data_IF_069081517600
#
_entry.id   IF_069081517600
#
_cell.length_a   1.000
_cell.length_b   1.000
_cell.length_c   1.000
_cell.angle_alpha   90.00
_cell.angle_beta   90.00
_cell.angle_gamma   90.00
#
_symmetry.space_group_name_H-M   'P 1'
#
loop_
_entity.id
_entity.type
_entity.pdbx_description
1 polymer ?
#
# COMPACT_ATOMS: atom_id res chain seq x y z
N UNK A 1 -17.96 -28.62 -32.71
CA UNK A 1 -16.44 -27.31 -32.40
C UNK A 1 -16.75 -25.75 -32.33
N UNK A 2 -16.58 -25.39 -31.27
CA UNK A 2 -17.09 -24.34 -30.36
C UNK A 2 -15.47 -23.90 -30.68
N UNK A 3 -15.45 -22.68 -31.52
CA UNK A 3 -14.55 -22.06 -31.66
C UNK A 3 -14.53 -20.90 -29.91
N UNK A 4 -13.42 -21.29 -29.24
CA UNK A 4 -12.78 -20.05 -28.14
C UNK A 4 -12.68 -18.54 -28.57
N UNK A 5 -13.26 -18.03 -28.77
CA UNK A 5 -12.88 -16.19 -28.98
C UNK A 5 -12.42 -15.92 -27.85
N UNK A 6 -11.12 -16.29 -27.97
CA UNK A 6 -10.12 -15.35 -26.78
C UNK A 6 -10.38 -14.13 -27.51
N UNK A 7 -10.89 -13.13 -26.26
CA UNK A 7 -10.74 -11.91 -26.83
C UNK A 7 -8.95 -11.45 -26.34
N UNK A 8 -8.16 -11.56 -27.23
CA UNK A 8 -6.72 -10.78 -27.09
C UNK A 8 -7.05 -9.76 -26.59
N UNK A 9 -6.42 -9.17 -25.28
CA UNK A 9 -6.83 -8.15 -24.47
C UNK A 9 -5.64 -7.21 -25.50
N UNK A 10 -6.30 -6.36 -25.85
CA UNK A 10 -5.03 -5.27 -26.38
C UNK A 10 -4.52 -5.11 -24.95
N UNK A 11 -3.01 -4.74 -25.11
CA UNK A 11 -2.01 -4.25 -24.03
C UNK A 11 -1.86 -3.30 -24.06
N UNK A 12 -2.29 -2.25 -23.17
CA UNK A 12 -1.47 -0.98 -23.01
C UNK A 12 -2.99 -0.25 -23.35
N UNK A 13 -4.41 -0.33 -23.14
CA UNK A 13 -5.12 0.39 -23.46
C UNK A 13 -5.56 1.53 -22.16
N UNK A 14 -5.26 0.84 -20.98
CA UNK A 14 -5.42 1.62 -19.85
C UNK A 14 -4.19 2.64 -19.45
N UNK A 15 -3.57 2.83 -20.58
CA UNK A 15 -3.25 4.07 -20.21
C UNK A 15 -3.08 5.24 -21.53
N UNK A 16 -3.83 4.14 -22.06
CA UNK A 16 -3.61 5.78 -23.77
C UNK A 16 -4.51 6.67 -23.56
N UNK A 17 -5.86 6.53 -22.13
CA UNK A 17 -6.31 8.17 -22.16
C UNK A 17 -6.17 8.84 -20.48
N UNK A 18 -4.99 8.22 -20.00
CA UNK A 18 -4.07 8.97 -19.37
C UNK A 18 -3.07 8.94 -19.10
N UNK A 19 -2.35 10.08 -20.20
CA UNK A 19 -1.21 10.57 -19.82
C UNK A 19 -0.13 11.18 -18.85
N UNK A 20 -0.81 11.02 -17.41
CA UNK A 20 -0.03 11.86 -16.47
C UNK A 20 0.73 10.52 -16.14
N UNK A 21 2.07 11.26 -15.17
CA UNK A 21 3.36 10.74 -13.94
C UNK A 21 2.20 10.08 -13.10
N UNK A 22 2.17 8.51 -12.77
CA UNK A 22 1.61 7.81 -11.94
C UNK A 22 2.30 7.58 -10.54
N UNK A 23 1.89 7.52 -10.01
CA UNK A 23 2.18 7.38 -8.04
C UNK A 23 1.66 6.29 -7.58
N UNK A 24 2.13 5.15 -7.85
CA UNK A 24 1.87 3.71 -6.93
C UNK A 24 2.16 3.99 -5.66
N UNK A 25 0.99 3.46 -5.15
CA UNK A 25 0.37 3.55 -3.69
C UNK A 25 0.26 1.71 -3.57
N UNK A 26 1.34 1.10 -2.51
CA UNK A 26 0.34 -0.42 -2.19
C UNK A 26 0.38 -0.20 -0.48
N UNK A 27 -0.77 -0.80 -0.07
CA UNK A 27 -1.55 -0.79 1.00
C UNK A 27 -1.40 -2.48 1.21
N UNK A 28 -0.08 -2.43 2.64
CA UNK A 28 0.17 -4.10 3.04
C UNK A 28 -0.44 -3.88 4.13
N UNK A 29 -1.74 -4.94 4.52
CA UNK A 29 -2.90 -5.04 5.44
C UNK A 29 -2.62 -5.87 6.04
N UNK A 30 -2.14 -6.03 7.61
CA UNK A 30 -2.46 -7.12 8.30
C UNK A 30 -3.99 -7.50 8.28
N UNK A 31 -4.48 -8.49 8.32
CA UNK A 31 -5.80 -9.28 8.55
C UNK A 31 -5.78 -10.56 9.47
N UNK A 32 -4.94 -10.67 10.22
CA UNK A 32 -4.75 -11.57 11.13
C UNK A 32 -5.53 -11.71 12.06
N UNK A 33 -5.84 -12.94 13.06
CA UNK A 33 -6.84 -12.61 13.95
C UNK A 33 -6.89 -12.18 15.15
N UNK A 34 -5.66 -11.13 15.40
CA UNK A 34 -6.00 -9.83 16.56
C UNK A 34 -6.09 -9.07 15.85
N UNK A 35 -6.66 -8.50 15.00
CA UNK A 35 -7.07 -7.44 14.12
C UNK A 35 -8.98 -7.72 14.33
N UNK A 36 -9.49 -8.80 14.65
CA UNK A 36 -11.04 -8.84 15.11
C UNK A 36 -11.10 -7.83 15.73
N UNK A 37 -12.58 -7.92 15.53
CA UNK A 37 -13.64 -7.00 16.55
C UNK A 37 -13.51 -5.37 15.93
N UNK A 38 -12.88 -4.77 16.59
CA UNK A 38 -12.62 -2.87 16.69
C UNK A 38 -11.79 -2.71 14.97
N UNK A 39 -10.60 -3.29 15.73
CA UNK A 39 -9.44 -3.01 14.92
C UNK A 39 -9.43 -3.37 13.58
N UNK A 40 -10.48 -4.23 12.98
CA UNK A 40 -10.95 -4.38 11.27
C UNK A 40 -11.82 -3.48 11.23
N UNK A 41 -13.10 -3.53 12.16
CA UNK A 41 -14.05 -1.93 11.71
C UNK A 41 -13.29 -1.00 11.28
N UNK A 42 -12.24 -0.44 12.06
CA UNK A 42 -12.05 0.90 11.93
C UNK A 42 -10.56 1.16 11.20
N UNK A 43 -10.05 0.15 10.40
CA UNK A 43 -9.49 -0.47 9.14
C UNK A 43 -10.14 -0.17 8.17
N UNK A 44 -11.65 -0.72 7.87
CA UNK A 44 -12.99 -0.75 6.96
C UNK A 44 -13.27 0.75 6.59
N UNK A 45 -13.08 1.32 7.87
CA UNK A 45 -14.12 3.04 7.65
C UNK A 45 -12.99 3.68 7.14
N UNK A 46 -11.67 3.39 7.52
CA UNK A 46 -10.49 4.12 7.69
C UNK A 46 -10.53 3.83 5.47
N UNK A 47 -10.31 2.94 5.20
CA UNK A 47 -10.48 2.57 3.97
C UNK A 47 -11.60 3.54 2.67
N UNK A 48 -12.45 3.08 3.42
CA UNK A 48 -13.75 3.85 2.85
C UNK A 48 -13.68 5.57 2.82
N UNK A 49 -12.69 6.17 4.08
CA UNK A 49 -12.28 7.08 4.03
C UNK A 49 -11.36 8.12 2.94
N UNK A 50 -10.38 6.67 2.51
CA UNK A 50 -9.30 6.59 1.72
C UNK A 50 -10.32 6.85 -0.10
N UNK A 51 -10.77 6.02 0.08
CA UNK A 51 -11.86 6.59 -1.25
C UNK A 51 -12.59 7.05 -1.74
N UNK A 52 -12.94 7.85 -0.32
CA UNK A 52 -13.64 9.34 -0.77
C UNK A 52 -12.96 10.24 -1.14
N UNK A 53 -11.58 10.29 -0.10
CA UNK A 53 -10.87 11.48 -0.14
C UNK A 53 -10.48 11.75 -1.71
N UNK A 54 -9.65 10.06 -1.74
CA UNK A 54 -9.12 10.31 -3.29
C UNK A 54 -9.63 10.45 -4.08
N UNK A 55 -10.60 10.61 -4.65
CA UNK A 55 -12.03 10.58 -5.69
C UNK A 55 -11.97 11.74 -5.58
N UNK A 56 -12.43 12.74 -4.38
CA UNK A 56 -12.86 14.38 -4.16
C UNK A 56 -11.54 14.87 -4.66
N UNK A 57 -10.23 14.52 -4.50
CA UNK A 57 -8.99 15.28 -5.59
C UNK A 57 -8.75 14.94 -7.08
N UNK A 58 -8.86 15.65 -7.46
CA UNK A 58 -8.70 15.52 -9.24
C UNK A 58 -7.06 14.93 -9.74
N UNK A 59 -6.08 15.40 -8.94
CA UNK A 59 -5.09 15.31 -9.09
C UNK A 59 -4.93 14.27 -8.59
N UNK A 60 -4.64 13.75 -7.76
CA UNK A 60 -5.35 12.49 -6.58
C UNK A 60 -5.49 11.42 -7.79
N UNK A 61 -6.92 11.45 -8.13
CA UNK A 61 -8.01 10.55 -8.73
C UNK A 61 -6.96 10.47 -9.76
N UNK A 62 -6.58 11.31 -10.56
CA UNK A 62 -5.94 10.63 -12.33
C UNK A 62 -4.93 10.37 -11.73
N UNK A 63 -3.62 10.72 -10.88
CA UNK A 63 -2.36 10.52 -10.47
C UNK A 63 -1.93 8.41 -10.24
N UNK A 64 -2.54 8.83 -8.92
CA UNK A 64 -2.73 8.12 -7.71
C UNK A 64 -2.86 6.16 -8.19
N UNK A 65 -2.32 5.33 -8.06
CA UNK A 65 -2.48 3.92 -8.48
C UNK A 65 -2.21 3.16 -7.20
N UNK A 66 -3.49 2.44 -6.83
CA UNK A 66 -3.41 1.62 -5.59
C UNK A 66 -3.34 -0.06 -5.65
N UNK A 67 -2.87 -0.21 -5.02
CA UNK A 67 -3.02 -1.72 -4.80
C UNK A 67 -2.89 -2.17 -3.59
N UNK A 68 -3.81 -3.34 -2.98
CA UNK A 68 -4.28 -3.88 -1.84
C UNK A 68 -3.67 -5.00 -1.51
N UNK A 69 -2.53 -5.30 -0.47
CA UNK A 69 -2.30 -6.96 -0.33
C UNK A 69 -2.53 -7.34 0.75
N UNK A 70 -3.13 -8.33 1.29
CA UNK A 70 -3.79 -8.87 2.46
C UNK A 70 -3.01 -9.82 2.71
N UNK A 71 -2.32 -9.60 4.29
CA UNK A 71 -1.75 -10.10 5.03
C UNK A 71 -3.00 -11.22 5.72
N UNK A 72 -3.18 -12.70 5.45
CA UNK A 72 -4.23 -13.21 6.41
C UNK A 72 -3.88 -14.84 6.21
N UNK A 73 -4.48 -15.10 7.23
CA UNK A 73 -4.31 -16.94 7.00
C UNK A 73 -3.52 -17.79 7.85
N UNK A 74 -2.73 -18.99 7.00
CA UNK A 74 -1.53 -19.60 7.75
C UNK A 74 -0.21 -19.29 6.82
N UNK A 75 -0.63 -19.21 5.58
CA UNK A 75 1.12 -18.84 4.89
C UNK A 75 0.14 -17.64 3.49
N UNK A 76 -0.85 -17.47 3.45
CA UNK A 76 -1.87 -17.01 2.38
C UNK A 76 -1.67 -15.38 2.03
N UNK A 77 -0.99 -14.72 1.12
CA UNK A 77 -1.07 -13.91 0.41
C UNK A 77 -2.36 -13.71 -0.59
N UNK A 78 -3.25 -12.39 -0.03
CA UNK A 78 -3.88 -12.11 -1.30
C UNK A 78 -4.25 -11.10 -2.05
N UNK A 79 -3.99 -10.77 -3.10
CA UNK A 79 -4.30 -9.44 -3.72
C UNK A 79 -5.71 -9.21 -3.68
N UNK A 80 -5.99 -8.21 -2.91
CA UNK A 80 -7.64 -7.98 -2.49
C UNK A 80 -8.53 -6.96 -3.83
N UNK A 81 -7.33 -5.69 -3.90
CA UNK A 81 -7.48 -4.99 -4.74
C UNK A 81 -6.10 -4.91 -5.91
N UNK A 82 -5.86 -5.29 -6.81
CA UNK A 82 -4.83 -5.27 -7.75
C UNK A 82 -4.85 -3.69 -8.31
N UNK A 83 -3.98 -3.39 -9.08
CA UNK A 83 -3.58 -1.84 -9.33
C UNK A 83 -4.82 -1.50 -10.09
N UNK A 84 -5.00 -0.10 -9.38
CA UNK A 84 -6.14 0.39 -9.72
C UNK A 84 -6.05 2.04 -9.49
N UNK A 85 -6.82 2.77 -10.78
CA UNK A 85 -6.50 4.27 -10.85
C UNK A 85 -7.30 4.93 -9.63
N UNK A 86 -7.24 5.50 -8.67
CA UNK A 86 -7.60 6.19 -7.16
C UNK A 86 -9.25 6.47 -7.99
N UNK A 87 -9.54 7.14 -8.96
CA UNK A 87 -11.05 7.21 -9.56
C UNK A 87 -11.89 6.30 -9.69
N UNK A 88 -11.25 5.50 -9.97
CA UNK A 88 -12.27 3.70 -9.85
C UNK A 88 -12.04 2.82 -8.68
N UNK A 89 -11.14 3.06 -7.72
CA UNK A 89 -10.57 2.77 -6.34
C UNK A 89 -12.21 2.74 -6.02
N UNK A 90 -12.22 1.31 -5.11
CA UNK A 90 -13.54 0.95 -4.34
C UNK A 90 -13.04 -0.10 -3.25
N UNK A 91 -13.05 0.78 -1.74
CA UNK A 91 -12.85 0.10 -0.65
C UNK A 91 -13.65 -1.23 -0.49
N UNK A 92 -12.47 -2.08 -0.42
CA UNK A 92 -12.89 -3.69 -0.45
C UNK A 92 -12.86 -3.71 1.05
N UNK A 93 -14.35 -4.78 1.76
CA UNK A 93 -14.54 -4.85 2.71
C UNK A 93 -13.25 -5.98 3.56
N UNK A 94 -12.89 -6.16 4.18
CA UNK A 94 -11.81 -6.52 4.94
C UNK A 94 -12.37 -7.23 6.44
N UNK A 95 -12.11 -8.39 6.18
CA UNK A 95 -12.32 -9.47 7.24
C UNK A 95 -10.60 -10.18 8.00
N UNK A 96 -11.14 -10.23 9.33
CA UNK A 96 -9.84 -10.33 10.14
C UNK A 96 -10.20 -12.08 10.19
N UNK A 97 -8.48 -13.11 10.40
CA UNK A 97 -8.47 -14.49 10.99
C UNK A 97 -7.45 -14.94 10.45
N UNK A 98 -7.03 -16.31 11.16
CA UNK A 98 -5.63 -16.80 10.83
C UNK A 98 -4.48 -15.82 11.44
N UNK A 99 -3.15 -16.54 10.64
CA UNK A 99 -2.04 -15.66 10.91
C UNK A 99 -1.75 -14.46 10.17
N UNK A 100 -0.44 -13.99 10.64
CA UNK A 100 -0.14 -12.97 9.49
C UNK A 100 1.49 -12.81 9.05
N UNK A 101 1.61 -13.16 7.58
CA UNK A 101 2.16 -13.68 6.84
C UNK A 101 2.81 -12.39 6.22
N UNK A 102 3.59 -11.66 7.64
CA UNK A 102 4.29 -10.33 6.34
C UNK A 102 5.00 -10.40 5.45
N UNK A 103 6.24 -11.45 6.20
CA UNK A 103 6.88 -11.41 5.15
C UNK A 103 6.98 -11.17 3.72
N UNK A 104 5.68 -12.33 3.77
CA UNK A 104 5.37 -12.87 2.24
C UNK A 104 4.54 -11.59 1.38
N UNK A 105 3.82 -11.44 2.47
CA UNK A 105 3.02 -9.98 1.84
C UNK A 105 4.07 -8.49 1.10
N UNK A 106 4.67 -8.37 1.71
CA UNK A 106 5.74 -7.51 1.65
C UNK A 106 6.97 -8.03 0.49
N UNK A 107 7.41 -8.99 0.19
CA UNK A 107 7.85 -9.44 -0.87
C UNK A 107 6.87 -9.59 -2.23
N UNK A 108 5.44 -10.06 -1.64
CA UNK A 108 4.52 -9.77 -3.31
C UNK A 108 4.37 -8.13 -3.24
N UNK A 109 4.51 -7.37 -2.69
CA UNK A 109 4.22 -5.94 -2.69
C UNK A 109 5.17 -5.61 -3.96
N UNK A 110 6.84 -6.15 -3.22
CA UNK A 110 7.65 -5.60 -4.00
C UNK A 110 7.53 -5.99 -5.35
N UNK A 111 7.29 -7.69 -5.63
CA UNK A 111 7.05 -7.98 -6.88
C UNK A 111 6.07 -7.47 -7.71
N UNK A 112 4.94 -6.59 -7.35
CA UNK A 112 3.50 -6.23 -7.86
C UNK A 112 4.53 -4.43 -8.17
N UNK A 113 5.10 -4.10 -7.34
CA UNK A 113 5.58 -2.59 -7.70
C UNK A 113 6.89 -3.32 -9.08
N UNK A 114 7.51 -4.20 -8.53
CA UNK A 114 8.29 -4.02 -10.12
C UNK A 114 7.77 -4.55 -11.45
N UNK A 115 6.76 -5.22 -11.15
CA UNK A 115 5.53 -5.75 -12.44
C UNK A 115 5.34 -4.48 -13.10
N UNK A 116 4.92 -3.81 -12.38
CA UNK A 116 4.02 -2.36 -12.78
C UNK A 116 4.74 -1.35 -13.40
N UNK A 117 5.64 -1.22 -12.86
CA UNK A 117 7.26 -0.53 -13.39
C UNK A 117 7.42 -1.04 -14.63
N UNK A 118 7.86 -2.40 -15.23
CA UNK A 118 8.09 -2.58 -16.15
C UNK A 118 7.29 -2.68 -17.29
N UNK A 119 5.86 -2.36 -16.66
CA UNK A 119 4.79 -1.73 -17.38
C UNK A 119 4.24 -0.56 -17.93
N UNK A 120 4.97 0.21 -17.10
CA UNK A 120 4.87 1.99 -17.19
C UNK A 120 6.01 1.98 -18.47
N UNK A 121 7.44 1.66 -17.86
CA UNK A 121 8.43 1.57 -19.31
C UNK A 121 7.79 1.09 -20.39
N UNK A 122 7.33 -0.26 -20.58
CA UNK A 122 6.63 -0.32 -21.61
C UNK A 122 5.97 0.60 -22.34
N UNK A 123 4.72 1.38 -21.70
CA UNK A 123 4.10 1.97 -22.41
C UNK A 123 4.25 3.35 -22.60
N UNK A 124 5.71 4.21 -22.23
CA UNK A 124 6.19 5.10 -21.88
C UNK A 124 5.62 5.53 -21.19
N UNK A 125 5.47 5.54 -19.92
CA UNK A 125 4.45 6.28 -18.71
C UNK A 125 5.66 6.45 -17.94
N UNK A 126 5.72 7.81 -17.50
CA UNK A 126 6.02 8.16 -16.30
C UNK A 126 5.94 7.75 -15.02
N UNK A 127 6.87 7.52 -14.20
CA UNK A 127 6.23 6.94 -12.75
C UNK A 127 6.92 7.65 -11.76
N UNK A 128 6.46 8.18 -10.20
CA UNK A 128 7.49 8.40 -9.49
C UNK A 128 7.10 7.14 -8.17
N UNK A 129 8.97 7.42 -7.34
CA UNK A 129 9.01 5.96 -6.79
C UNK A 129 7.62 6.05 -5.61
N UNK A 130 7.37 4.58 -5.47
CA UNK A 130 6.24 3.67 -5.49
C UNK A 130 6.39 4.03 -3.91
N UNK A 131 5.53 3.87 -3.22
CA UNK A 131 4.93 3.99 -1.47
C UNK A 131 4.59 2.30 -1.03
N UNK A 132 5.00 1.88 0.16
CA UNK A 132 4.28 0.82 0.68
C UNK A 132 4.03 1.59 1.88
N UNK A 133 3.10 1.11 2.38
CA UNK A 133 2.53 1.30 4.19
C UNK A 133 1.81 0.39 4.15
N UNK A 134 2.96 -0.47 5.47
CA UNK A 134 2.89 -1.50 5.70
C UNK A 134 1.91 -1.32 7.43
N UNK A 135 0.83 -1.61 7.14
CA UNK A 135 -0.16 -1.48 8.71
C UNK A 135 0.06 -2.94 9.26
N UNK A 136 0.04 -3.41 10.64
CA UNK A 136 0.21 -4.53 11.14
C UNK A 136 0.10 -4.30 12.97
N UNK A 137 -0.04 -5.17 13.44
CA UNK A 137 0.46 -5.52 14.97
C UNK A 137 1.73 -5.73 15.10
N UNK A 138 2.31 -6.31 13.78
CA UNK A 138 3.98 -6.54 13.84
C UNK A 138 4.40 -7.57 14.51
N UNK A 139 3.63 -8.66 14.68
CA UNK A 139 3.81 -9.98 15.02
C UNK A 139 3.64 -11.32 13.83
N UNK A 140 5.08 -11.32 12.62
CA UNK A 140 5.25 -11.86 12.01
C UNK A 140 5.23 -13.52 11.96
N UNK A 141 3.98 -14.28 11.08
CA UNK A 141 4.30 -15.71 11.68
C UNK A 141 5.02 -16.62 10.39
N UNK A 142 5.21 -15.97 9.66
CA UNK A 142 6.10 -16.67 8.62
C UNK A 142 7.25 -17.05 8.67
N UNK A 143 7.62 -18.00 8.09
CA UNK A 143 9.33 -18.46 8.32
C UNK A 143 9.84 -17.44 7.24
N UNK A 144 11.33 -17.27 7.90
CA UNK A 144 12.40 -15.99 6.95
C UNK A 144 11.83 -14.62 6.32
N UNK A 145 10.54 -14.55 7.26
CA UNK A 145 10.15 -12.92 7.23
C UNK A 145 11.33 -11.90 7.46
N UNK A 146 12.60 -12.21 8.05
CA UNK A 146 13.82 -11.60 8.46
C UNK A 146 14.34 -11.34 6.96
N UNK A 147 14.61 -12.38 6.26
CA UNK A 147 15.21 -11.87 5.01
C UNK A 147 14.16 -11.12 3.94
N UNK A 148 12.79 -11.07 4.44
CA UNK A 148 12.31 -10.76 3.91
C UNK A 148 12.09 -9.40 3.82
N UNK A 149 12.06 -8.65 4.91
CA UNK A 149 12.58 -7.61 5.64
C UNK A 149 13.98 -6.82 5.11
N UNK A 150 14.66 -7.51 5.27
CA UNK A 150 16.43 -6.93 4.53
C UNK A 150 15.71 -6.87 3.16
N UNK A 151 15.40 -7.98 2.34
CA UNK A 151 15.18 -7.30 0.78
C UNK A 151 14.28 -5.83 0.98
N UNK A 152 13.09 -5.47 1.62
CA UNK A 152 12.95 -4.12 1.85
C UNK A 152 13.01 -3.40 2.69
N UNK A 153 14.65 -3.30 3.02
CA UNK A 153 15.38 -2.50 3.25
C UNK A 153 16.35 -2.45 2.27
N UNK A 154 16.47 -3.10 1.58
CA UNK A 154 17.91 -3.22 0.26
C UNK A 154 17.15 -1.91 -0.74
N UNK A 155 16.01 -2.95 -0.97
CA UNK A 155 14.98 -2.13 -2.01
C UNK A 155 15.03 -0.52 -1.74
N UNK A 156 14.83 -0.12 -0.88
CA UNK A 156 14.54 1.54 0.09
C UNK A 156 15.83 1.94 -0.15
N UNK A 157 16.83 1.16 0.29
CA UNK A 157 18.27 1.85 0.64
C UNK A 157 18.85 2.14 -0.68
N UNK A 158 18.20 1.93 -2.14
CA UNK A 158 18.39 1.82 -3.63
C UNK A 158 17.08 2.52 -4.30
N UNK A 159 16.66 3.20 -3.43
CA UNK A 159 15.85 4.10 -3.74
C UNK A 159 14.87 3.72 -4.91
N UNK A 160 14.37 2.40 -4.70
CA UNK A 160 13.50 1.76 -5.50
C UNK A 160 11.87 2.22 -4.84
N UNK A 161 11.64 1.60 -4.39
CA UNK A 161 10.89 2.11 -3.22
C UNK A 161 10.61 2.98 -1.60
N UNK A 162 9.72 3.17 -1.18
CA UNK A 162 9.39 4.27 0.25
C UNK A 162 8.67 3.68 0.87
N UNK A 163 9.51 3.08 1.95
CA UNK A 163 8.38 2.00 3.07
C UNK A 163 8.05 2.83 4.44
N UNK A 164 6.55 3.03 5.05
CA UNK A 164 6.21 3.32 6.09
C UNK A 164 5.75 2.38 6.67
N UNK A 165 6.12 1.92 7.98
CA UNK A 165 5.76 0.73 8.89
C UNK A 165 4.51 1.32 9.96
N UNK A 166 3.15 1.36 9.80
CA UNK A 166 2.56 1.23 11.08
C UNK A 166 1.85 0.46 11.68
N UNK A 167 2.45 0.98 12.83
CA UNK A 167 1.93 -0.48 13.92
C UNK A 167 0.69 -0.16 15.34
N UNK A 168 -0.38 -0.85 14.80
CA UNK A 168 -1.68 -0.88 15.32
C UNK A 168 -1.64 -0.25 16.90
N UNK A 169 -2.30 -0.48 17.59
CA UNK A 169 -2.45 -0.53 19.07
C UNK A 169 -2.01 -1.75 19.60
N UNK A 170 -1.37 -1.65 20.78
CA UNK A 170 0.05 -3.05 20.85
C UNK A 170 1.03 -3.48 20.02
N UNK A 171 1.26 -2.84 18.65
CA UNK A 171 2.39 -3.62 17.92
C UNK A 171 3.36 -3.63 18.66
N UNK A 172 4.28 -4.39 17.93
CA UNK A 172 5.70 -4.88 18.30
C UNK A 172 6.41 -3.71 17.39
N UNK A 173 6.65 -2.35 17.75
CA UNK A 173 7.49 -1.87 16.69
C UNK A 173 8.73 -2.03 16.58
N UNK A 174 9.35 -2.92 17.16
CA UNK A 174 10.80 -3.28 16.74
C UNK A 174 10.99 -4.69 15.84
N UNK A 175 9.84 -5.54 15.36
CA UNK A 175 9.90 -6.11 14.67
C UNK A 175 9.28 -5.27 13.34
N UNK A 176 8.82 -4.42 13.23
CA UNK A 176 8.27 -3.61 12.30
C UNK A 176 9.27 -2.96 11.85
N UNK A 177 10.19 -2.22 12.74
CA UNK A 177 11.20 -1.34 12.20
C UNK A 177 11.96 -2.14 11.60
N UNK A 178 12.00 -3.59 10.99
CA UNK A 178 12.84 -4.23 10.45
C UNK A 178 12.72 -3.93 9.62
N UNK A 179 11.72 -3.89 8.65
CA UNK A 179 10.86 -3.95 7.60
C UNK A 179 11.65 -2.41 7.00
N UNK A 180 11.47 -1.60 7.52
CA UNK A 180 11.79 -0.16 6.66
C UNK A 180 13.35 0.36 7.57
N UNK A 181 13.38 1.34 6.53
CA UNK A 181 14.93 2.48 7.04
C UNK A 181 14.21 3.77 7.89
N UNK A 182 13.04 3.83 7.61
CA UNK A 182 12.17 4.90 8.10
C UNK A 182 11.96 4.27 9.72
N UNK A 183 11.91 5.19 11.02
CA UNK A 183 10.71 4.79 12.12
C UNK A 183 10.10 4.34 12.03
N UNK A 184 9.20 3.00 12.08
CA UNK A 184 8.22 3.02 12.44
C UNK A 184 7.23 4.04 13.40
N UNK A 185 5.68 4.21 12.96
CA UNK A 185 4.77 4.90 13.79
C UNK A 185 3.55 4.04 13.85
N UNK A 186 3.51 4.55 15.22
CA UNK A 186 2.33 4.14 15.92
C UNK A 186 1.12 4.42 15.83
N UNK A 187 0.00 3.87 15.49
CA UNK A 187 -1.56 4.29 15.34
C UNK A 187 -2.45 4.69 16.39
N UNK A 188 -2.33 5.32 17.23
CA UNK A 188 -2.76 5.71 18.54
C UNK A 188 -4.32 5.46 18.44
N UNK A 189 -5.08 4.64 19.43
CA UNK A 189 -6.21 4.73 19.58
C UNK A 189 -7.47 4.30 18.42
N UNK A 190 -6.83 3.21 17.59
CA UNK A 190 -7.58 3.21 16.48
C UNK A 190 -7.97 4.09 15.67
N UNK A 191 -7.01 4.93 15.08
CA UNK A 191 -7.23 6.15 14.47
C UNK A 191 -6.92 5.94 12.73
N UNK A 192 -7.67 4.92 12.45
CA UNK A 192 -7.18 4.49 10.96
C UNK A 192 -8.19 5.41 9.77
N UNK A 193 -9.14 6.33 10.39
CA UNK A 193 -9.75 7.15 9.53
C UNK A 193 -9.00 8.44 9.58
N UNK A 194 -8.59 9.06 10.98
CA UNK A 194 -7.45 10.03 10.29
C UNK A 194 -5.96 9.61 9.56
N UNK A 195 -5.79 8.88 9.41
CA UNK A 195 -4.14 8.08 9.20
C UNK A 195 -4.35 7.79 7.52
N UNK A 196 -5.49 7.14 7.09
CA UNK A 196 -5.84 7.31 5.79
C UNK A 196 -6.20 8.84 5.20
N UNK A 197 -6.79 9.71 6.10
CA UNK A 197 -6.64 11.06 5.55
C UNK A 197 -5.57 11.64 4.94
N UNK A 198 -4.75 11.39 6.32
CA UNK A 198 -3.66 12.00 5.98
C UNK A 198 -2.57 11.16 4.96
N UNK A 199 -2.76 9.94 4.41
CA UNK A 199 -2.39 9.55 3.77
C UNK A 199 -3.00 9.81 2.37
N UNK A 200 -4.08 9.49 1.86
CA UNK A 200 -4.93 10.82 0.95
C UNK A 200 -4.01 11.96 0.47
N UNK A 201 -4.02 12.70 1.72
CA UNK A 201 -3.26 14.20 1.28
C UNK A 201 -1.67 14.09 0.49
N UNK A 202 -1.20 13.00 1.31
CA UNK A 202 0.27 13.22 1.39
C UNK A 202 0.83 12.60 -0.12
N UNK A 203 0.06 11.43 -0.56
CA UNK A 203 -0.16 11.49 -1.69
C UNK A 203 -0.84 12.38 -2.78
N UNK A 204 -1.35 13.07 -2.66
CA UNK A 204 -1.38 13.95 -4.00
C UNK A 204 -0.68 14.87 -3.67
N UNK A 205 0.16 15.50 -2.63
CA UNK A 205 0.87 16.39 -2.45
C UNK A 205 1.95 16.04 -3.22
N UNK A 206 2.84 14.52 -3.02
CA UNK A 206 3.45 13.84 -3.72
C UNK A 206 3.09 14.02 -5.72
N UNK A 207 1.95 13.30 -5.60
CA UNK A 207 1.69 13.66 -6.89
C UNK A 207 1.81 15.00 -7.50
N UNK A 208 1.85 15.62 -7.11
CA UNK A 208 1.47 17.15 -7.80
C UNK A 208 3.50 17.92 -7.92
N UNK A 209 4.01 17.03 -7.33
CA UNK A 209 5.09 17.73 -6.58
C UNK A 209 6.02 17.28 -8.09
N UNK A 210 7.50 18.24 -8.40
CA UNK A 210 8.38 18.32 -9.47
C UNK A 210 9.15 16.72 -9.07
N UNK A 211 9.40 16.12 -10.04
CA UNK A 211 10.38 14.84 -10.18
C UNK A 211 11.52 14.85 -9.42
N UNK A 212 11.91 15.63 -8.83
CA UNK A 212 13.04 15.95 -8.07
C UNK A 212 12.32 16.25 -6.93
N UNK A 213 11.88 16.97 -5.89
CA UNK A 213 11.25 17.68 -4.85
C UNK A 213 11.51 16.44 -3.40
N UNK A 214 12.49 16.37 -2.54
CA UNK A 214 12.57 15.68 -1.47
C UNK A 214 11.35 15.93 -0.60
N UNK A 215 10.43 16.19 -0.95
CA UNK A 215 9.03 16.21 0.07
C UNK A 215 8.81 14.99 1.02
N UNK A 216 9.50 15.44 2.29
CA UNK A 216 9.20 14.24 3.52
C UNK A 216 7.83 14.37 3.73
N UNK A 217 7.39 13.91 4.01
CA UNK A 217 5.85 13.99 4.74
C UNK A 217 6.02 14.35 5.48
N UNK A 218 4.57 15.87 5.61
CA UNK A 218 4.79 16.56 7.28
C UNK A 218 4.96 15.50 8.13
N UNK A 219 5.38 15.66 9.44
CA UNK A 219 5.66 15.38 10.40
C UNK A 219 3.96 14.72 11.05
N UNK A 220 4.56 12.71 10.82
CA UNK A 220 3.03 12.48 11.69
C UNK A 220 3.08 12.70 13.29
N UNK A 221 3.75 13.85 13.96
CA UNK A 221 4.63 14.03 14.80
C UNK A 221 3.33 14.49 15.47
N UNK A 222 1.83 14.58 15.12
CA UNK A 222 0.92 14.90 16.07
C UNK A 222 0.03 13.62 16.37
N UNK A 223 0.12 12.48 16.31
CA UNK A 223 0.21 11.18 16.46
C UNK A 223 0.71 10.31 17.32
N UNK A 224 1.67 10.76 17.51
CA UNK A 224 2.21 10.51 18.73
C UNK A 224 2.40 11.08 20.10
N UNK A 225 1.54 11.32 20.85
CA UNK A 225 1.05 12.05 22.19
C UNK A 225 -0.09 12.96 22.05
N UNK A 226 -1.19 12.80 23.26
CA UNK A 226 -1.67 13.08 24.23
C UNK A 226 -2.42 11.75 24.76
#
# INVERSE_FOLDING_TARGET
>A
MAEQNTIERIPYVEFADNANERTPCVLVLDCSGSMRGEPIKQLNAGLAALEKELKDDIDASSRVQLLIVKAFGKDEVKIESDWIDAMNFTAPTMEAGGLTPLGKAMETALQKIDEQKCLYDSCGVTSKRPWIFLISDGEPTDYGWEDSAELCRYAQKNKKVVIHAIGTQGANLEKLAKFSILPPKRLTGLKFTEFFLWLSRSVSCISKAAPNANKYLDDITEWNEK
#
